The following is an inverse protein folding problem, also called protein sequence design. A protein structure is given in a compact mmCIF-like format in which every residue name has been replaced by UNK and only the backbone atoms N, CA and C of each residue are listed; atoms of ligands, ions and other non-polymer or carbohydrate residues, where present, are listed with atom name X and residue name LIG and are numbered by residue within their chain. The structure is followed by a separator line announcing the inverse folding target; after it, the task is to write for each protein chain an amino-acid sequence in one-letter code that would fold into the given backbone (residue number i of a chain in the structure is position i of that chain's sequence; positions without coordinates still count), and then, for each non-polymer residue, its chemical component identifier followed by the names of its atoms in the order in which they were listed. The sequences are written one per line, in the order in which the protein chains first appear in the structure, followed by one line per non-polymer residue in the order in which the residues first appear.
data_IF_707178035228
#
_entry.id   IF_707178035228
#
_cell.length_a   1.000
_cell.length_b   1.000
_cell.length_c   1.000
_cell.angle_alpha   90.00
_cell.angle_beta   90.00
_cell.angle_gamma   90.00
#
_symmetry.space_group_name_H-M   'P 1'
#
loop_
_entity.id
_entity.type
_entity.pdbx_description
1 polymer ?
#
# COMPACT_ATOMS: atom_id res chain seq x y z
N UNK A 1 8.23 -19.25 -34.13
CA UNK A 1 7.90 -20.93 -34.09
C UNK A 1 8.98 -20.73 -33.12
N UNK A 2 8.63 -21.25 -31.69
CA UNK A 2 9.37 -21.64 -30.30
C UNK A 2 9.95 -22.66 -30.85
N UNK A 3 11.41 -23.01 -31.34
CA UNK A 3 11.89 -24.22 -31.43
C UNK A 3 12.24 -24.92 -30.15
N UNK A 4 12.03 -24.67 -28.64
CA UNK A 4 11.95 -25.41 -27.67
C UNK A 4 10.73 -24.13 -26.93
N UNK A 5 9.62 -24.76 -26.29
CA UNK A 5 9.08 -23.93 -25.46
C UNK A 5 10.12 -23.92 -23.77
N UNK A 6 9.45 -22.59 -23.61
CA UNK A 6 10.11 -22.05 -22.43
C UNK A 6 10.25 -22.90 -21.22
N UNK A 7 11.13 -23.04 -20.14
CA UNK A 7 10.61 -23.43 -18.41
C UNK A 7 9.77 -22.70 -18.13
N UNK A 8 9.14 -23.34 -16.80
CA UNK A 8 8.13 -22.61 -15.81
C UNK A 8 9.03 -21.54 -15.14
N UNK A 9 10.08 -21.60 -15.09
CA UNK A 9 11.11 -20.69 -14.49
C UNK A 9 11.37 -19.40 -15.32
N UNK A 10 11.74 -19.68 -16.59
CA UNK A 10 12.09 -18.45 -17.42
C UNK A 10 10.62 -17.95 -17.98
N UNK A 11 9.38 -18.93 -18.27
CA UNK A 11 7.60 -17.82 -18.03
C UNK A 11 7.75 -17.11 -16.55
N UNK A 12 7.97 -17.70 -15.90
CA UNK A 12 7.53 -16.86 -13.89
C UNK A 12 8.55 -15.56 -14.69
N UNK A 13 9.52 -15.86 -14.72
CA UNK A 13 10.99 -14.79 -14.68
C UNK A 13 10.58 -13.38 -15.78
N UNK A 14 9.74 -13.80 -16.89
CA UNK A 14 9.59 -13.35 -17.63
C UNK A 14 8.14 -12.39 -17.21
N UNK A 15 7.22 -13.15 -16.73
CA UNK A 15 6.05 -12.38 -16.67
C UNK A 15 6.63 -11.29 -15.03
N UNK A 16 7.49 -11.41 -13.79
CA UNK A 16 7.61 -10.22 -13.16
C UNK A 16 8.38 -9.66 -13.59
N UNK A 17 9.21 -9.71 -14.74
CA UNK A 17 9.97 -8.63 -15.26
C UNK A 17 8.70 -7.72 -16.04
N UNK A 18 7.87 -8.53 -16.28
CA UNK A 18 6.73 -7.21 -16.63
C UNK A 18 5.47 -6.66 -16.01
N UNK A 19 5.61 -7.15 -14.92
CA UNK A 19 5.06 -6.86 -13.89
C UNK A 19 5.30 -5.59 -13.47
N UNK A 20 4.10 -4.97 -13.15
CA UNK A 20 3.72 -3.15 -13.12
C UNK A 20 4.29 -2.58 -14.49
N UNK A 21 4.98 -2.74 -15.39
CA UNK A 21 4.96 -2.05 -16.55
C UNK A 21 3.71 -1.10 -17.06
N UNK A 22 2.40 -1.91 -17.09
CA UNK A 22 1.52 -1.30 -17.70
C UNK A 22 0.60 -0.68 -16.62
N UNK A 23 1.19 -0.60 -15.18
CA UNK A 23 0.35 -0.25 -13.61
C UNK A 23 -0.04 0.82 -14.26
N UNK A 24 -1.39 1.67 -14.03
CA UNK A 24 -1.84 2.96 -14.29
C UNK A 24 -2.39 2.99 -12.77
N UNK A 25 -2.19 4.64 -12.53
CA UNK A 25 -2.56 5.39 -11.72
C UNK A 25 -3.48 5.02 -10.76
N UNK A 26 -4.19 5.47 -10.17
CA UNK A 26 -5.70 5.74 -9.57
C UNK A 26 -5.62 6.96 -9.49
N UNK A 27 -6.98 7.23 -10.15
CA UNK A 27 -7.30 8.78 -10.21
C UNK A 27 -6.98 10.03 -9.24
N UNK A 28 -6.45 10.91 -9.30
CA UNK A 28 -5.87 12.08 -8.58
C UNK A 28 -4.60 11.24 -7.13
N UNK A 29 -4.09 9.74 -7.81
CA UNK A 29 -2.98 9.46 -6.55
C UNK A 29 -1.66 10.14 -6.76
N UNK A 30 -1.35 10.93 -8.37
CA UNK A 30 0.02 11.93 -8.25
C UNK A 30 -0.63 13.17 -7.41
N UNK A 31 -1.47 13.78 -7.38
CA UNK A 31 -2.22 14.69 -6.43
C UNK A 31 -2.21 15.20 -5.17
N UNK A 32 -3.00 13.68 -4.60
CA UNK A 32 -3.01 13.26 -3.38
C UNK A 32 -1.34 13.37 -2.66
N UNK A 33 -0.64 12.25 -3.70
CA UNK A 33 0.57 11.96 -3.31
C UNK A 33 1.64 13.32 -2.80
N UNK A 34 0.96 14.28 -3.59
CA UNK A 34 2.32 15.83 -3.56
C UNK A 34 1.02 16.30 -2.57
N UNK A 35 0.22 16.95 -2.31
CA UNK A 35 -0.71 17.63 -1.58
C UNK A 35 -0.10 16.61 0.28
N UNK A 36 -0.03 15.64 -0.22
CA UNK A 36 0.46 14.94 1.64
C UNK A 36 1.65 15.23 1.83
N UNK A 37 2.83 15.31 1.06
CA UNK A 37 3.97 15.38 0.93
C UNK A 37 4.36 17.59 1.16
N UNK A 38 3.51 17.96 0.61
CA UNK A 38 3.44 19.54 0.85
C UNK A 38 3.08 19.98 2.18
N UNK A 39 2.08 18.79 3.04
CA UNK A 39 1.71 19.58 4.51
C UNK A 39 2.61 18.14 5.14
N UNK A 40 3.96 18.15 4.75
CA UNK A 40 4.85 17.13 5.72
C UNK A 40 4.18 15.84 6.06
N UNK A 41 3.68 15.27 6.00
CA UNK A 41 3.20 13.83 6.08
C UNK A 41 4.83 12.89 5.53
N UNK A 42 4.61 12.20 6.39
CA UNK A 42 5.39 10.46 5.80
C UNK A 42 4.62 9.47 5.54
N UNK A 43 5.33 9.06 4.22
CA UNK A 43 4.62 8.18 3.35
C UNK A 43 5.29 6.70 3.39
N UNK A 44 4.60 5.78 3.70
CA UNK A 44 4.51 4.59 3.32
C UNK A 44 3.94 3.61 2.49
N UNK A 45 4.74 2.30 1.56
CA UNK A 45 3.90 1.52 1.08
C UNK A 45 4.27 0.48 1.77
N UNK A 46 2.86 -0.58 2.01
CA UNK A 46 3.14 -1.68 2.47
C UNK A 46 2.14 -3.40 2.01
N UNK A 47 2.98 -3.79 1.42
CA UNK A 47 1.89 -4.99 0.13
C UNK A 47 2.83 -6.17 0.67
N UNK A 48 1.59 -7.12 0.46
CA UNK A 48 1.94 -8.66 -0.31
C UNK A 48 2.87 -8.43 -1.33
N UNK A 49 3.43 -9.74 -1.25
CA UNK A 49 4.27 -10.07 -2.47
C UNK A 49 5.45 -9.66 -2.47
N UNK A 50 6.41 -10.28 -3.55
CA UNK A 50 7.82 -10.44 -4.06
C UNK A 50 7.99 -8.47 -3.61
N UNK A 51 9.38 -8.12 -2.95
CA UNK A 51 9.96 -7.04 -2.89
C UNK A 51 10.25 -6.31 -4.59
N UNK A 52 11.26 -6.75 -5.36
CA UNK A 52 11.22 -6.16 -6.78
C UNK A 52 10.42 -5.84 -7.65
N UNK A 53 9.02 -6.64 -7.48
CA UNK A 53 7.96 -6.94 -8.25
C UNK A 53 7.46 -5.77 -7.46
N UNK A 54 7.32 -5.08 -6.72
CA UNK A 54 6.57 -3.86 -6.38
C UNK A 54 7.42 -2.74 -6.10
N UNK A 55 8.82 -2.91 -6.22
CA UNK A 55 10.01 -1.88 -6.70
C UNK A 55 9.17 -1.61 -8.25
N UNK A 56 9.37 -2.48 -8.92
CA UNK A 56 9.12 -2.66 -10.32
C UNK A 56 7.93 -1.57 -10.59
N UNK A 57 7.07 -1.79 -9.89
CA UNK A 57 5.72 -1.12 -10.17
C UNK A 57 5.61 0.34 -9.42
N UNK A 58 6.36 0.52 -8.68
CA UNK A 58 5.95 2.20 -7.75
C UNK A 58 7.05 3.01 -9.27
N UNK A 59 8.24 2.01 -9.45
CA UNK A 59 9.13 2.74 -10.21
C UNK A 59 8.44 3.25 -11.71
N UNK A 60 7.68 2.21 -12.35
CA UNK A 60 7.03 2.56 -13.39
C UNK A 60 5.94 3.27 -13.65
N UNK A 61 5.40 3.47 -12.38
CA UNK A 61 4.44 4.46 -12.14
C UNK A 61 5.06 6.25 -11.61
N UNK A 62 6.38 6.29 -11.48
CA UNK A 62 7.23 7.27 -11.03
C UNK A 62 6.97 7.66 -9.96
N UNK A 63 6.17 7.12 -8.87
CA UNK A 63 5.89 7.79 -7.73
C UNK A 63 6.76 7.00 -6.49
N UNK A 64 7.95 6.57 -6.64
CA UNK A 64 9.20 6.17 -5.31
C UNK A 64 9.62 7.51 -4.72
N UNK A 65 9.65 8.26 -4.87
CA UNK A 65 10.38 9.08 -4.48
C UNK A 65 9.53 10.30 -3.38
N UNK A 66 8.09 9.86 -3.69
CA UNK A 66 7.26 10.42 -2.52
C UNK A 66 7.06 9.77 -1.10
N UNK A 67 7.75 8.39 -1.47
CA UNK A 67 7.38 7.50 0.00
C UNK A 67 8.91 7.15 0.84
N UNK A 68 8.99 7.68 2.04
CA UNK A 68 10.35 7.48 2.68
C UNK A 68 10.52 5.74 3.19
N UNK A 69 9.47 5.04 3.21
CA UNK A 69 9.46 3.64 3.02
C UNK A 69 8.56 2.83 2.25
N UNK A 70 9.29 1.57 1.51
CA UNK A 70 8.75 0.61 0.72
C UNK A 70 8.57 -0.43 1.44
N UNK A 71 7.88 -1.09 1.65
CA UNK A 71 7.67 -2.43 2.43
C UNK A 71 7.00 -3.62 2.21
N UNK A 72 7.55 -4.90 2.00
CA UNK A 72 6.87 -5.66 1.19
C UNK A 72 6.90 -7.39 2.49
N UNK A 73 6.32 -7.79 2.03
CA UNK A 73 6.05 -8.79 2.48
C UNK A 73 7.64 -9.83 2.01
N UNK A 74 7.57 -9.72 1.22
CA UNK A 74 8.90 -10.57 0.88
C UNK A 74 10.31 -10.29 1.35
N UNK A 75 10.42 -8.71 1.63
CA UNK A 75 11.62 -7.99 2.38
C UNK A 75 11.83 -8.68 3.64
N UNK A 76 10.55 -8.56 4.55
CA UNK A 76 10.24 -8.75 6.03
C UNK A 76 9.86 -10.21 6.52
N UNK A 77 9.44 -11.12 5.97
CA UNK A 77 8.69 -12.32 5.90
C UNK A 77 7.65 -12.41 6.49
N UNK A 78 7.06 -11.36 7.47
CA UNK A 78 5.22 -10.97 7.49
C UNK A 78 4.49 -10.68 6.36
N UNK A 79 3.35 -11.54 6.11
CA UNK A 79 2.49 -10.91 5.62
C UNK A 79 1.54 -10.46 6.30
N UNK A 80 0.71 -9.13 5.68
CA UNK A 80 -0.78 -8.78 5.99
C UNK A 80 -1.59 -9.90 6.16
N UNK A 81 -1.99 -9.75 7.27
CA UNK A 81 -2.74 -9.23 8.54
C UNK A 81 -1.83 -8.97 9.51
N UNK A 82 -0.67 -10.04 9.28
CA UNK A 82 0.27 -9.71 10.64
C UNK A 82 0.53 -8.84 11.03
N UNK A 83 0.62 -8.32 12.02
CA UNK A 83 0.93 -7.27 12.91
C UNK A 83 2.99 -7.12 12.89
N UNK A 84 3.11 -7.76 12.84
CA UNK A 84 4.41 -7.59 12.57
C UNK A 84 5.11 -6.39 11.50
N UNK A 85 4.19 -6.53 10.24
CA UNK A 85 4.88 -6.04 9.12
C UNK A 85 4.38 -4.56 8.93
N UNK A 86 3.39 -4.24 9.98
CA UNK A 86 3.07 -2.91 10.49
C UNK A 86 3.80 -2.21 11.35
N UNK A 87 3.84 -2.99 12.36
CA UNK A 87 5.07 -2.24 13.50
C UNK A 87 6.38 -2.49 12.53
N UNK A 88 6.60 -2.74 11.81
CA UNK A 88 8.50 -2.81 10.98
C UNK A 88 7.72 -1.59 10.34
N UNK A 89 6.95 -1.74 10.18
CA UNK A 89 6.46 -0.45 8.80
C UNK A 89 7.33 0.85 9.94
N UNK A 90 6.08 1.28 11.06
CA UNK A 90 5.68 2.31 11.98
C UNK A 90 7.36 2.53 12.71
N UNK A 91 7.89 1.27 13.10
CA UNK A 91 9.30 1.24 13.61
C UNK A 91 10.50 2.14 12.58
N UNK A 92 10.67 2.05 11.17
CA UNK A 92 11.39 2.56 10.39
C UNK A 92 10.74 3.90 9.92
N UNK A 93 9.59 3.88 9.92
CA UNK A 93 9.24 5.69 9.92
C UNK A 93 9.73 6.69 11.54
N UNK A 94 10.58 6.00 12.61
CA UNK A 94 9.80 6.46 13.54
C UNK A 94 9.29 6.85 14.40
N UNK A 95 7.93 6.40 14.39
CA UNK A 95 6.21 7.02 14.72
C UNK A 95 5.42 5.67 15.49
N UNK A 96 4.59 6.37 15.83
CA UNK A 96 3.74 5.00 16.99
C UNK A 96 2.69 4.75 15.98
N UNK A 97 2.41 3.61 15.88
CA UNK A 97 1.49 3.17 15.19
C UNK A 97 0.02 4.00 15.36
N UNK A 98 -0.49 4.43 16.42
CA UNK A 98 -1.67 5.30 16.69
C UNK A 98 -1.59 6.56 15.89
N UNK A 99 -0.04 7.43 15.64
CA UNK A 99 -0.11 8.84 14.84
C UNK A 99 0.04 8.46 13.19
N UNK A 100 -0.57 7.06 12.66
CA UNK A 100 -0.40 6.86 11.12
C UNK A 100 -2.18 6.44 10.74
N UNK A 101 -2.25 6.86 9.57
CA UNK A 101 -3.24 6.24 8.87
C UNK A 101 -2.79 5.38 7.78
N UNK A 102 -3.61 4.08 8.07
CA UNK A 102 -3.64 3.13 6.72
C UNK A 102 -4.47 3.34 6.38
N UNK A 103 -4.54 3.11 4.26
CA UNK A 103 -5.45 3.21 3.48
C UNK A 103 -5.53 1.88 2.62
N UNK A 104 -6.69 1.00 2.28
CA UNK A 104 -6.02 -0.35 1.69
C UNK A 104 -7.71 -0.61 1.36
N UNK A 105 -7.81 -1.40 0.11
CA UNK A 105 -8.51 -2.15 -0.44
C UNK A 105 -9.43 -3.55 0.46
N UNK A 106 -8.52 -4.14 1.00
CA UNK A 106 -8.93 -5.55 1.61
C UNK A 106 -9.18 -5.42 2.98
N UNK A 107 -10.35 -5.34 3.27
CA UNK A 107 -10.91 -5.52 4.63
C UNK A 107 -10.24 -6.23 5.63
N UNK A 108 -10.20 -7.39 5.56
CA UNK A 108 -9.08 -8.16 6.40
C UNK A 108 -7.49 -7.83 6.73
N UNK A 109 -6.97 -8.00 5.25
CA UNK A 109 -5.58 -7.60 5.28
C UNK A 109 -4.92 -6.71 5.73
N UNK A 110 -5.70 -5.15 4.75
CA UNK A 110 -5.34 -4.19 5.13
C UNK A 110 -6.06 -3.56 6.59
N UNK A 111 -7.71 -3.06 6.32
CA UNK A 111 -8.31 -2.14 7.73
C UNK A 111 -8.01 -3.40 8.60
N UNK A 112 -8.55 -4.90 8.97
CA UNK A 112 -8.60 -4.93 10.41
C UNK A 112 -7.00 -5.33 10.88
N UNK A 113 -5.79 -5.97 9.95
CA UNK A 113 -4.51 -6.15 9.79
C UNK A 113 -3.89 -4.37 10.64
N UNK A 114 -4.37 -3.51 10.21
CA UNK A 114 -3.36 -2.33 10.95
C UNK A 114 -4.49 -1.78 12.03
N UNK A 115 -5.96 -1.48 12.27
CA UNK A 115 -6.36 -1.39 13.27
C UNK A 115 -5.89 -2.32 14.18
N UNK A 116 -5.62 -3.89 14.47
CA UNK A 116 -5.36 -4.80 15.30
C UNK A 116 -3.53 -4.21 15.54
N UNK A 117 -2.68 -3.80 14.61
CA UNK A 117 -1.77 -3.33 15.09
C UNK A 117 -1.45 -2.06 15.78
N UNK A 118 -2.65 -2.03 15.83
CA UNK A 118 -2.80 0.18 16.45
C UNK A 118 -3.07 1.34 15.73
N UNK A 119 -3.12 1.46 14.18
CA UNK A 119 -3.04 2.13 13.23
C UNK A 119 -5.06 2.84 13.51
N UNK A 120 -4.64 3.90 12.87
CA UNK A 120 -6.06 4.58 12.20
C UNK A 120 -6.58 3.66 11.04
N UNK A 121 -7.53 3.59 10.18
CA UNK A 121 -7.23 2.50 9.36
C UNK A 121 -8.43 3.17 8.78
N UNK A 122 -8.34 3.25 6.94
CA UNK A 122 -9.72 3.34 5.97
C UNK A 122 -9.46 2.49 4.97
N UNK A 123 -10.83 1.89 4.84
CA UNK A 123 -11.29 1.05 3.54
C UNK A 123 -11.38 1.54 2.11
N UNK A 124 -10.49 1.54 1.39
CA UNK A 124 -10.88 2.15 -0.08
C UNK A 124 -11.66 0.99 -0.84
N UNK A 125 -13.01 1.48 -1.14
CA UNK A 125 -14.04 0.06 -1.15
C UNK A 125 -13.93 0.33 -2.90
N UNK A 126 -14.08 -0.58 -3.19
CA UNK A 126 -14.61 -1.22 -5.00
C UNK A 126 -13.90 -2.22 -5.29
N UNK A 127 -12.93 -2.95 -4.61
CA UNK A 127 -12.31 -3.73 -4.84
C UNK A 127 -12.48 -5.28 -4.59
N UNK A 128 -13.08 -4.63 -3.46
CA UNK A 128 -13.99 -6.27 -2.54
C UNK A 128 -15.14 -6.34 -2.17
N UNK A 129 -15.85 -7.78 -2.10
CA UNK A 129 -17.35 -7.31 -1.77
C UNK A 129 -17.62 -6.47 -0.27
N UNK A 130 -18.70 -5.69 -0.06
CA UNK A 130 -18.76 -4.74 1.16
C UNK A 130 -18.55 -5.72 2.06
N UNK A 131 -18.36 -5.17 2.98
CA UNK A 131 -17.78 -5.34 4.67
C UNK A 131 -18.49 -4.32 5.10
N UNK A 132 -20.13 -4.51 5.72
CA UNK A 132 -21.08 -3.64 6.12
C UNK A 132 -20.37 -3.16 7.80
N UNK A 133 -19.12 -3.58 8.48
CA UNK A 133 -18.98 -3.77 9.71
C UNK A 133 -17.78 -2.66 9.33
N UNK A 134 -17.32 -1.99 8.40
CA UNK A 134 -16.18 -1.20 8.62
C UNK A 134 -16.57 0.17 8.27
N UNK A 135 -16.41 0.96 9.18
CA UNK A 135 -17.43 2.05 9.80
C UNK A 135 -16.49 3.48 9.29
N UNK A 136 -14.90 3.27 8.85
CA UNK A 136 -14.39 4.41 8.25
C UNK A 136 -13.99 3.82 6.64
N UNK A 137 -14.26 4.57 5.52
CA UNK A 137 -14.52 4.23 4.29
C UNK A 137 -14.33 5.31 3.28
N UNK A 138 -13.68 5.27 2.24
CA UNK A 138 -13.49 6.45 1.35
C UNK A 138 -13.80 5.58 -0.29
N UNK A 139 -14.25 6.49 -1.21
CA UNK A 139 -14.71 5.71 -2.33
C UNK A 139 -13.05 6.32 -3.53
N UNK A 140 -12.67 7.74 -3.06
CA UNK A 140 -11.91 8.33 -3.86
C UNK A 140 -10.63 8.58 -2.93
N UNK A 141 -9.67 8.58 -3.13
CA UNK A 141 -8.50 8.79 -2.42
C UNK A 141 -8.39 10.38 -2.03
N UNK A 142 -8.85 11.77 -2.52
CA UNK A 142 -9.10 12.60 -1.52
C UNK A 142 -9.82 12.99 -0.95
N UNK A 143 -10.36 11.82 -0.26
CA UNK A 143 -11.44 11.81 0.76
C UNK A 143 -10.67 11.79 1.95
N UNK A 144 -9.72 11.34 1.60
CA UNK A 144 -8.67 10.79 3.04
C UNK A 144 -8.16 12.18 3.76
N UNK A 145 -7.95 13.58 3.19
CA UNK A 145 -7.72 15.10 3.72
C UNK A 145 -8.91 15.18 4.60
N UNK A 146 -10.64 14.92 4.56
CA UNK A 146 -10.91 15.29 6.01
C UNK A 146 -11.03 14.20 6.87
N UNK A 147 -10.63 12.51 6.77
CA UNK A 147 -10.26 11.78 7.90
C UNK A 147 -8.66 12.35 8.66
N UNK A 148 -8.16 13.05 7.83
CA UNK A 148 -7.12 13.69 8.24
C UNK A 148 -6.95 14.46 9.45
N UNK A 149 -8.06 15.85 8.78
CA UNK A 149 -8.92 16.78 9.53
C UNK A 149 -9.58 16.27 10.77
N UNK A 150 -9.84 15.41 10.78
CA UNK A 150 -10.93 14.80 12.25
C UNK A 150 -9.64 14.45 13.00
N UNK A 151 -8.95 13.67 12.47
CA UNK A 151 -7.99 12.78 13.69
C UNK A 151 -6.48 13.91 14.19
N UNK A 152 -6.17 14.97 13.39
CA UNK A 152 -5.42 15.95 13.76
C UNK A 152 -6.35 17.09 14.72
N UNK A 153 -7.53 16.76 15.45
CA UNK A 153 -8.04 17.52 15.93
C UNK A 153 -8.72 16.91 17.29
N UNK A 154 -8.47 15.84 17.80
CA UNK A 154 -8.03 14.56 18.82
C UNK A 154 -6.92 14.65 19.71
#
# INVERSE_FOLDING_TARGET
SWLTPPSIEELAQFWFSQFGRFAVEMPQATQVLNQLKDEGYQLAIVSNGGHDTRLNTIRGLGIEPYFDEIISSGLVGFNKPQPEIFQITTERLGVQPAQCLYIGDHPINDVQGATEAGMHALWMQGFHADAEHIQYKIQQLPEIFAHLQLLNQT
#
